data_IF_154351077247
#
_entry.id   IF_154351077247
#
_cell.length_a   1.000
_cell.length_b   1.000
_cell.length_c   1.000
_cell.angle_alpha   90.00
_cell.angle_beta   90.00
_cell.angle_gamma   90.00
#
_symmetry.space_group_name_H-M   'P 1'
#
loop_
_entity.id
_entity.type
_entity.pdbx_description
1 polymer ?
#
# COMPACT_ATOMS: atom_id res chain seq x y z
N UNK A 1 -18.10 -14.73 -4.07
CA UNK A 1 -18.70 -15.42 -2.86
C UNK A 1 -19.59 -14.68 -1.72
N UNK A 2 -21.18 -14.71 -2.28
CA UNK A 2 -21.84 -13.95 -0.84
C UNK A 2 -21.70 -14.31 0.22
N UNK A 3 -21.89 -13.67 1.33
CA UNK A 3 -21.12 -13.42 2.65
C UNK A 3 -22.11 -12.92 3.32
N UNK A 4 -22.83 -13.93 4.48
CA UNK A 4 -23.13 -13.20 5.58
C UNK A 4 -22.60 -12.91 6.39
N UNK A 5 -22.63 -11.42 7.31
CA UNK A 5 -21.52 -11.13 8.27
C UNK A 5 -23.00 -10.90 9.79
N UNK A 6 -22.97 -11.26 10.72
CA UNK A 6 -24.24 -10.84 11.85
C UNK A 6 -23.47 -9.40 12.08
N UNK A 7 -24.18 -9.24 13.10
CA UNK A 7 -23.24 -7.87 14.20
C UNK A 7 -23.86 -8.83 15.00
N UNK A 8 -21.95 -8.72 15.11
CA UNK A 8 -21.67 -9.50 16.39
C UNK A 8 -22.10 -9.46 17.81
N UNK A 9 -22.43 -9.92 18.35
CA UNK A 9 -23.08 -9.34 20.40
C UNK A 9 -21.94 -8.53 20.82
N UNK A 10 -22.50 -8.03 22.04
CA UNK A 10 -21.49 -7.31 22.85
C UNK A 10 -21.77 -5.80 22.77
N UNK A 11 -22.34 -5.07 22.83
CA UNK A 11 -23.26 -3.35 22.76
C UNK A 11 -21.85 -3.13 21.53
N UNK A 12 -21.65 -1.96 21.44
CA UNK A 12 -21.14 -1.03 20.51
C UNK A 12 -19.66 -1.68 19.93
N UNK A 13 -18.56 -2.29 20.58
CA UNK A 13 -17.80 -2.86 20.22
C UNK A 13 -18.18 -4.49 18.82
N UNK A 14 -19.44 -5.23 19.48
CA UNK A 14 -19.50 -6.19 18.39
C UNK A 14 -19.85 -5.42 17.25
N UNK A 15 -20.71 -4.59 17.14
CA UNK A 15 -20.71 -3.52 16.00
C UNK A 15 -19.89 -3.25 15.09
N UNK A 16 -19.05 -2.45 15.58
CA UNK A 16 -17.72 -2.05 14.71
C UNK A 16 -16.96 -2.89 14.50
N UNK A 17 -16.71 -4.50 15.37
CA UNK A 17 -15.77 -5.18 14.60
C UNK A 17 -16.54 -5.73 13.40
N UNK A 18 -18.09 -5.83 13.17
CA UNK A 18 -18.64 -6.66 12.55
C UNK A 18 -18.80 -5.75 10.94
N UNK A 19 -18.78 -4.73 11.20
CA UNK A 19 -18.69 -3.46 9.82
C UNK A 19 -17.11 -3.27 9.54
N UNK A 20 -16.48 -3.17 10.25
CA UNK A 20 -15.21 -3.55 9.51
C UNK A 20 -14.64 -4.90 8.82
N UNK A 21 -15.33 -5.97 9.43
CA UNK A 21 -15.14 -7.54 8.69
C UNK A 21 -15.68 -7.15 7.16
N UNK A 22 -17.08 -6.92 7.22
CA UNK A 22 -17.93 -6.00 6.12
C UNK A 22 -16.56 -5.12 5.02
N UNK A 23 -16.69 -4.28 5.75
CA UNK A 23 -15.79 -3.56 5.03
C UNK A 23 -14.36 -3.93 4.06
N UNK A 24 -13.84 -4.28 4.70
CA UNK A 24 -12.71 -5.33 4.52
C UNK A 24 -12.56 -6.26 3.31
N UNK A 25 -13.87 -7.05 3.47
CA UNK A 25 -13.97 -8.29 2.87
C UNK A 25 -14.74 -7.76 1.77
N UNK A 26 -15.88 -6.77 1.86
CA UNK A 26 -16.35 -6.13 0.51
C UNK A 26 -15.64 -5.19 -0.64
N UNK A 27 -14.48 -4.75 -0.09
CA UNK A 27 -13.50 -3.77 -0.85
C UNK A 27 -12.46 -5.19 -1.50
N UNK A 28 -12.33 -6.30 -0.73
CA UNK A 28 -11.28 -7.67 -1.72
C UNK A 28 -11.85 -7.93 -2.95
N UNK A 29 -13.71 -7.60 -3.18
CA UNK A 29 -14.23 -8.16 -3.91
C UNK A 29 -13.92 -9.75 -4.28
N UNK A 30 -13.48 -10.13 -3.63
CA UNK A 30 -13.94 -11.19 -3.71
C UNK A 30 -15.48 -11.92 -2.97
N UNK A 31 -15.58 -11.02 -1.89
CA UNK A 31 -17.10 -11.17 -1.33
C UNK A 31 -17.97 -10.10 -1.77
N UNK A 32 -18.92 -10.73 -2.15
CA UNK A 32 -20.33 -9.39 -1.84
C UNK A 32 -20.89 -10.32 -0.72
N UNK A 33 -21.00 -8.49 0.16
CA UNK A 33 -22.28 -8.91 1.06
C UNK A 33 -23.48 -8.71 0.73
N UNK A 34 -24.28 -9.77 1.65
CA UNK A 34 -25.92 -10.00 1.76
C UNK A 34 -26.48 -8.93 2.89
N UNK A 35 -27.46 -8.49 2.81
CA UNK A 35 -28.23 -7.50 3.67
C UNK A 35 -28.46 -8.56 4.75
N UNK A 36 -28.27 -7.41 6.05
CA UNK A 36 -28.85 -8.47 7.48
C UNK A 36 -30.04 -8.50 7.71
N UNK A 37 -30.77 -7.57 6.85
CA UNK A 37 -32.38 -7.45 7.30
C UNK A 37 -32.96 -8.90 6.86
N UNK A 38 -32.38 -9.36 5.75
CA UNK A 38 -32.50 -10.88 5.21
C UNK A 38 -32.33 -12.14 6.39
N UNK A 39 -31.22 -11.84 7.30
CA UNK A 39 -30.56 -12.93 8.09
C UNK A 39 -32.40 -13.99 8.81
N UNK A 40 -32.27 -15.13 9.08
CA UNK A 40 -33.47 -15.85 9.56
C UNK A 40 -33.01 -16.16 11.02
N UNK A 41 -31.69 -16.08 11.15
CA UNK A 41 -31.08 -17.00 12.26
C UNK A 41 -30.43 -15.92 13.26
N UNK A 42 -30.02 -16.60 14.24
CA UNK A 42 -29.52 -15.19 15.25
C UNK A 42 -28.16 -15.74 15.56
N UNK A 43 -26.97 -14.58 15.83
CA UNK A 43 -25.60 -13.99 15.23
C UNK A 43 -24.75 -15.06 16.58
N UNK A 44 -25.56 -15.93 17.32
CA UNK A 44 -25.16 -17.15 18.30
C UNK A 44 -24.91 -18.26 16.88
N UNK A 45 -23.94 -19.77 17.73
CA UNK A 45 -23.12 -20.55 16.73
C UNK A 45 -24.19 -21.53 16.81
N UNK A 46 -25.98 -20.92 16.35
CA UNK A 46 -27.25 -22.15 15.35
C UNK A 46 -26.39 -21.94 14.29
N UNK A 47 -26.29 -22.73 13.37
CA UNK A 47 -26.23 -22.72 11.88
C UNK A 47 -26.96 -24.29 11.39
N UNK A 48 -27.83 -23.72 10.26
CA UNK A 48 -28.94 -24.73 9.55
C UNK A 48 -28.75 -23.95 8.10
N UNK A 49 -27.81 -24.93 7.27
CA UNK A 49 -27.52 -24.10 5.90
C UNK A 49 -28.89 -23.82 5.58
N UNK A 50 -30.38 -24.53 5.41
CA UNK A 50 -31.39 -24.66 4.62
C UNK A 50 -31.52 -23.16 4.58
N UNK A 51 -31.41 -22.42 5.92
CA UNK A 51 -31.67 -20.83 5.99
C UNK A 51 -31.15 -19.74 5.40
N UNK A 52 -29.89 -20.28 4.87
CA UNK A 52 -29.30 -19.66 3.51
C UNK A 52 -28.57 -19.61 2.78
N UNK A 53 -29.27 -20.82 2.08
CA UNK A 53 -29.03 -21.39 0.61
C UNK A 53 -30.27 -20.68 -0.24
N UNK A 54 -31.26 -20.01 0.42
CA UNK A 54 -32.29 -19.37 -0.71
C UNK A 54 -32.18 -18.25 -0.85
N UNK A 55 -30.92 -17.42 0.23
CA UNK A 55 -30.52 -16.17 0.03
C UNK A 55 -29.39 -16.36 -0.91
N UNK A 56 -28.87 -17.44 -1.16
CA UNK A 56 -27.47 -17.59 -2.27
C UNK A 56 -26.46 -17.31 -1.10
N UNK A 57 -26.36 -16.96 0.16
CA UNK A 57 -25.13 -17.41 1.03
C UNK A 57 -24.29 -18.19 1.09
N UNK A 58 -22.91 -18.18 0.61
CA UNK A 58 -22.18 -19.45 0.50
C UNK A 58 -21.42 -19.29 1.99
N UNK A 59 -20.52 -18.25 2.32
CA UNK A 59 -20.27 -17.90 3.25
C UNK A 59 -20.71 -17.17 4.98
N UNK A 60 -20.88 -17.77 5.88
CA UNK A 60 -21.80 -17.16 7.37
C UNK A 60 -20.89 -16.77 8.51
N UNK A 61 -20.74 -15.36 8.93
CA UNK A 61 -19.92 -15.47 9.95
C UNK A 61 -20.50 -14.73 10.96
N UNK A 62 -20.32 -15.21 12.57
CA UNK A 62 -20.89 -15.40 13.38
C UNK A 62 -19.93 -15.33 14.50
N UNK A 63 -20.86 -14.78 15.53
CA UNK A 63 -19.80 -14.54 16.94
C UNK A 63 -20.26 -13.36 17.77
N UNK A 64 -20.06 -13.80 18.93
CA UNK A 64 -19.63 -12.53 20.20
C UNK A 64 -18.51 -11.53 20.62
N UNK A 65 -18.93 -10.50 20.89
CA UNK A 65 -17.72 -9.74 21.80
C UNK A 65 -18.22 -9.83 23.18
N UNK A 66 -16.98 -9.37 24.33
CA UNK A 66 -17.21 -9.32 25.27
C UNK A 66 -16.17 -8.37 26.08
N UNK A 67 -16.39 -7.16 26.67
CA UNK A 67 -15.56 -5.95 26.95
C UNK A 67 -15.62 -6.30 28.87
N UNK A 68 -14.27 -6.47 29.10
CA UNK A 68 -14.13 -6.36 30.31
C UNK A 68 -12.87 -5.21 30.70
N UNK A 69 -13.20 -4.18 31.40
CA UNK A 69 -12.28 -3.30 31.49
C UNK A 69 -11.83 -3.04 29.87
N UNK A 70 -10.20 -3.19 29.75
CA UNK A 70 -9.59 -2.49 28.85
C UNK A 70 -9.52 -4.06 27.96
N UNK A 71 -9.72 -5.01 28.61
CA UNK A 71 -9.83 -6.45 28.00
C UNK A 71 -11.12 -6.89 26.90
N UNK A 72 -10.62 -6.68 25.62
CA UNK A 72 -11.83 -7.17 24.41
C UNK A 72 -11.29 -8.83 24.35
N UNK A 73 -11.98 -9.76 24.09
CA UNK A 73 -12.53 -11.10 23.88
C UNK A 73 -13.52 -11.09 22.45
N UNK A 74 -13.45 -11.92 21.82
CA UNK A 74 -14.16 -11.71 20.32
C UNK A 74 -13.77 -13.55 19.95
N UNK A 75 -15.00 -14.04 20.05
CA UNK A 75 -15.12 -15.42 19.37
C UNK A 75 -15.89 -15.54 17.85
N UNK A 76 -15.10 -15.68 16.88
CA UNK A 76 -15.73 -16.10 15.88
C UNK A 76 -16.03 -17.35 15.53
N UNK A 77 -16.89 -17.49 14.33
CA UNK A 77 -17.47 -18.74 13.59
C UNK A 77 -17.49 -18.54 12.45
N UNK A 78 -16.88 -19.24 11.55
CA UNK A 78 -17.01 -19.24 10.09
C UNK A 78 -17.66 -20.28 9.53
N UNK A 79 -18.55 -20.33 8.87
CA UNK A 79 -19.61 -21.35 8.53
C UNK A 79 -19.56 -21.65 6.86
N UNK A 80 -19.40 -22.57 6.01
CA UNK A 80 -19.70 -22.87 4.72
C UNK A 80 -21.38 -23.55 4.50
N UNK A 81 -21.78 -22.98 3.68
CA UNK A 81 -22.96 -22.84 3.59
C UNK A 81 -22.96 -23.87 2.97
N UNK A 82 -22.19 -24.21 1.45
CA UNK A 82 -22.50 -24.98 0.36
C UNK A 82 -22.17 -26.46 0.94
N UNK A 83 -20.97 -26.53 1.98
CA UNK A 83 -20.30 -28.07 2.69
C UNK A 83 -20.87 -28.24 3.56
N UNK A 84 -22.08 -27.37 4.23
CA UNK A 84 -22.77 -27.44 5.59
C UNK A 84 -21.45 -27.68 6.68
N UNK A 85 -20.66 -27.05 6.74
CA UNK A 85 -19.36 -27.59 7.59
C UNK A 85 -19.23 -25.87 8.27
N UNK A 86 -18.62 -26.19 9.98
CA UNK A 86 -17.66 -25.20 10.22
C UNK A 86 -16.29 -24.83 9.82
N UNK A 87 -15.81 -24.08 8.71
CA UNK A 87 -14.23 -23.65 8.88
C UNK A 87 -13.49 -23.30 9.87
N UNK A 88 -14.16 -22.69 10.79
CA UNK A 88 -13.25 -22.80 12.19
C UNK A 88 -14.18 -21.75 12.99
N UNK A 89 -13.21 -22.32 14.24
CA UNK A 89 -14.13 -21.40 15.55
C UNK A 89 -12.88 -20.80 16.25
N UNK A 90 -12.83 -19.59 16.60
CA UNK A 90 -10.97 -18.94 17.18
C UNK A 90 -11.45 -17.92 18.18
N UNK A 91 -11.06 -17.93 19.20
CA UNK A 91 -10.91 -16.33 20.30
C UNK A 91 -9.52 -15.65 19.62
N UNK A 92 -10.09 -14.78 20.13
CA UNK A 92 -9.11 -13.47 19.57
C UNK A 92 -9.21 -12.51 20.98
N UNK A 93 -7.96 -11.90 21.46
CA UNK A 93 -8.17 -11.23 22.40
C UNK A 93 -7.20 -9.98 21.91
N UNK A 94 -7.64 -8.92 22.62
CA UNK A 94 -6.72 -7.33 22.59
C UNK A 94 -6.89 -6.58 23.97
N UNK A 95 -6.37 -5.49 23.80
CA UNK A 95 -7.12 -4.39 24.36
C UNK A 95 -7.62 -3.81 23.44
N UNK A 96 -8.98 -2.81 24.31
CA UNK A 96 -9.91 -2.38 24.11
C UNK A 96 -9.57 -1.10 22.45
N UNK A 97 -8.66 -0.97 22.89
CA UNK A 97 -7.70 0.47 22.12
C UNK A 97 -7.38 -0.13 20.50
N UNK A 98 -7.25 -1.78 20.43
CA UNK A 98 -6.87 -2.45 19.35
C UNK A 98 -8.44 -3.10 18.83
N UNK A 99 -9.15 -2.64 19.12
CA UNK A 99 -10.04 -3.17 18.35
C UNK A 99 -10.14 -3.22 17.01
N UNK A 100 -9.87 -2.49 16.40
CA UNK A 100 -10.01 -2.05 14.72
C UNK A 100 -8.54 -3.39 14.24
N UNK A 101 -7.77 -3.04 14.78
CA UNK A 101 -6.64 -4.41 14.54
C UNK A 101 -6.85 -5.36 14.80
N UNK A 102 -7.72 -5.67 15.40
CA UNK A 102 -8.47 -6.88 16.11
C UNK A 102 -9.76 -7.45 14.79
N UNK A 103 -10.05 -6.44 14.44
CA UNK A 103 -11.08 -6.88 13.55
C UNK A 103 -10.33 -7.29 11.97
N UNK A 104 -9.31 -6.41 11.75
CA UNK A 104 -8.78 -7.03 10.39
C UNK A 104 -7.78 -7.46 10.60
N UNK A 105 -7.70 -8.62 11.65
CA UNK A 105 -6.74 -9.75 11.58
C UNK A 105 -8.11 -10.83 11.29
N UNK A 106 -9.65 -10.72 12.20
CA UNK A 106 -10.92 -11.94 11.86
C UNK A 106 -10.92 -11.76 10.58
N UNK A 107 -10.75 -10.70 9.70
CA UNK A 107 -10.96 -10.45 8.29
C UNK A 107 -9.94 -10.92 7.71
N UNK A 108 -8.70 -11.49 8.14
CA UNK A 108 -7.47 -11.50 6.99
C UNK A 108 -7.76 -13.45 7.48
N UNK A 109 -8.21 -13.52 8.58
CA UNK A 109 -8.54 -15.23 9.04
C UNK A 109 -9.54 -15.54 8.26
N UNK A 110 -10.86 -14.99 8.30
CA UNK A 110 -11.85 -15.30 7.20
C UNK A 110 -11.81 -14.99 5.57
N UNK A 111 -10.73 -14.17 5.43
CA UNK A 111 -10.59 -13.91 3.58
C UNK A 111 -9.26 -15.52 3.56
N UNK A 112 -8.22 -15.68 4.40
CA UNK A 112 -7.61 -16.66 3.88
C UNK A 112 -7.93 -18.51 4.06
N UNK A 113 -8.95 -18.31 5.57
CA UNK A 113 -9.86 -19.45 5.32
C UNK A 113 -11.22 -20.22 3.88
N UNK A 114 -11.28 -19.12 3.57
CA UNK A 114 -12.33 -19.07 2.47
C UNK A 114 -11.22 -19.17 0.65
N UNK A 115 -10.23 -18.19 1.06
CA UNK A 115 -9.26 -17.76 -0.46
C UNK A 115 -8.19 -18.69 -0.47
N UNK A 116 -7.50 -19.40 0.47
CA UNK A 116 -6.58 -20.09 0.92
C UNK A 116 -5.16 -19.09 0.77
N UNK A 117 -5.28 -17.47 0.35
CA UNK A 117 -4.22 -16.71 0.24
C UNK A 117 -4.92 -15.40 1.42
N UNK A 118 -3.43 -14.87 1.98
CA UNK A 118 -3.26 -13.69 3.08
C UNK A 118 -4.05 -12.47 2.65
N UNK A 119 -4.32 -12.35 3.39
CA UNK A 119 -5.10 -10.86 3.83
C UNK A 119 -4.14 -9.73 3.70
N UNK A 120 -4.34 -8.34 3.57
CA UNK A 120 -3.89 -7.25 3.25
C UNK A 120 -4.32 -6.16 4.38
N UNK A 121 -5.40 -6.40 5.04
CA UNK A 121 -6.33 -5.76 6.18
C UNK A 121 -5.34 -5.19 7.27
N UNK A 122 -4.15 -5.89 7.48
CA UNK A 122 -3.27 -5.27 8.95
C UNK A 122 -2.31 -4.19 8.15
N UNK A 123 -2.24 -3.96 7.20
CA UNK A 123 -1.38 -3.08 6.31
C UNK A 123 -1.25 -1.91 6.37
N UNK A 124 -0.67 -0.97 6.31
CA UNK A 124 0.05 0.53 6.31
C UNK A 124 -0.09 1.31 5.30
N UNK A 125 -0.10 2.61 5.29
CA UNK A 125 0.16 3.81 4.11
C UNK A 125 0.76 4.02 4.74
N UNK A 126 2.21 5.04 4.59
CA UNK A 126 3.33 5.89 4.28
C UNK A 126 2.98 7.35 3.33
N UNK A 127 2.61 8.28 3.85
CA UNK A 127 2.42 9.34 2.65
C UNK A 127 3.00 10.64 3.45
N UNK A 128 3.51 11.75 2.42
CA UNK A 128 3.56 12.99 3.26
C UNK A 128 1.92 13.79 2.94
N UNK A 129 1.58 14.32 4.33
CA UNK A 129 0.86 15.27 4.64
C UNK A 129 0.65 16.66 4.90
N UNK A 130 0.15 17.22 4.61
CA UNK A 130 0.43 18.56 4.74
C UNK A 130 -1.43 18.83 5.32
N UNK A 131 -0.85 19.81 6.97
CA UNK A 131 -2.33 20.20 7.83
C UNK A 131 -1.57 21.71 8.20
N UNK A 132 -2.34 22.84 8.32
CA UNK A 132 -1.64 23.65 8.96
C UNK A 132 -0.45 24.32 8.45
N UNK A 133 -0.22 24.20 7.14
CA UNK A 133 1.14 24.48 6.64
C UNK A 133 2.25 24.01 7.05
N UNK A 134 1.88 22.87 7.95
CA UNK A 134 2.98 21.76 7.93
C UNK A 134 3.15 20.69 7.21
N UNK A 135 4.13 20.42 6.56
CA UNK A 135 4.41 19.07 5.98
C UNK A 135 5.23 18.21 6.34
N UNK A 136 4.74 16.47 6.66
CA UNK A 136 5.48 15.97 7.52
C UNK A 136 5.22 14.39 6.87
N UNK A 137 5.53 13.52 7.54
CA UNK A 137 5.07 12.03 7.38
C UNK A 137 4.44 11.44 8.07
N UNK A 138 3.48 11.07 7.24
CA UNK A 138 2.16 10.45 8.05
C UNK A 138 2.14 9.00 7.79
N UNK A 139 1.04 8.21 8.92
CA UNK A 139 0.71 6.87 8.65
C UNK A 139 -0.62 6.57 8.94
N UNK A 140 -1.48 5.42 7.99
CA UNK A 140 -2.75 5.34 8.43
C UNK A 140 -2.77 3.94 8.26
N UNK A 141 -3.61 3.42 8.20
CA UNK A 141 -3.99 1.90 8.01
C UNK A 141 -4.68 1.77 6.49
N UNK A 142 -4.64 0.65 5.86
CA UNK A 142 -4.74 0.63 4.32
C UNK A 142 -6.14 1.27 3.99
N UNK A 143 -7.24 1.10 5.12
CA UNK A 143 -8.58 1.60 4.87
C UNK A 143 -8.69 3.52 5.16
N UNK A 144 -7.49 4.09 5.61
CA UNK A 144 -7.64 5.13 5.84
C UNK A 144 -8.02 5.65 7.50
N UNK A 145 -8.09 4.64 8.02
CA UNK A 145 -8.20 5.07 9.55
C UNK A 145 -6.90 5.12 10.45
N UNK A 146 -7.01 5.85 11.70
CA UNK A 146 -6.06 5.64 12.32
C UNK A 146 -4.84 6.42 11.84
N UNK A 147 -5.53 7.50 11.36
CA UNK A 147 -4.07 8.32 10.82
C UNK A 147 -2.72 8.98 12.24
N UNK A 148 -1.80 8.92 12.24
CA UNK A 148 -0.35 9.11 12.75
C UNK A 148 0.21 9.87 12.29
N UNK A 149 0.71 11.21 13.03
CA UNK A 149 1.90 11.54 12.52
C UNK A 149 3.12 10.96 13.07
N UNK A 150 3.82 10.50 12.12
CA UNK A 150 5.42 9.99 12.72
C UNK A 150 6.33 11.29 13.52
N UNK A 151 6.11 12.32 13.79
CA UNK A 151 6.94 13.78 14.03
C UNK A 151 8.25 13.81 13.08
N UNK A 152 8.18 13.41 11.84
CA UNK A 152 9.36 14.02 10.66
C UNK A 152 8.60 14.79 9.96
N UNK A 153 8.81 16.13 9.94
CA UNK A 153 8.74 16.86 9.01
C UNK A 153 9.69 18.07 8.68
N UNK A 154 9.07 18.89 7.52
CA UNK A 154 10.01 20.10 7.28
C UNK A 154 9.43 20.50 5.33
N UNK A 155 9.81 21.39 5.74
CA UNK A 155 9.44 22.24 3.87
C UNK A 155 9.24 21.68 2.64
N UNK A 156 10.50 20.66 2.59
CA UNK A 156 11.12 19.84 1.60
C UNK A 156 11.07 18.78 2.18
N UNK A 157 9.96 17.73 1.83
CA UNK A 157 10.11 16.08 2.30
C UNK A 157 9.57 15.44 1.31
N UNK A 158 9.90 14.78 1.08
CA UNK A 158 9.50 13.42 -0.32
C UNK A 158 9.32 12.24 0.57
N UNK A 159 8.52 11.79 -0.79
CA UNK A 159 7.75 10.09 -0.91
C UNK A 159 8.54 9.11 0.03
N UNK A 160 8.23 8.62 1.63
CA UNK A 160 8.70 7.55 1.92
C UNK A 160 9.43 6.29 1.31
N UNK A 161 9.77 5.17 1.74
CA UNK A 161 9.52 4.27 1.13
C UNK A 161 10.29 3.01 2.30
N UNK A 162 9.32 1.81 2.39
CA UNK A 162 9.62 1.18 3.40
C UNK A 162 10.91 -0.14 3.36
N UNK A 163 11.02 -0.36 4.13
CA UNK A 163 11.68 -1.74 4.49
C UNK A 163 11.19 -2.93 4.41
N UNK A 164 11.12 -4.09 3.67
CA UNK A 164 10.55 -5.26 3.73
C UNK A 164 10.08 -5.44 5.17
N UNK A 165 10.70 -5.64 5.87
CA UNK A 165 10.26 -5.86 7.64
C UNK A 165 9.58 -4.77 8.32
N UNK A 166 8.86 -3.75 7.49
CA UNK A 166 7.55 -2.84 7.61
C UNK A 166 8.24 -2.04 8.83
N UNK A 167 9.66 -2.37 9.38
CA UNK A 167 10.43 -1.52 10.81
C UNK A 167 10.74 -0.03 10.36
N UNK A 168 11.43 0.38 9.31
CA UNK A 168 11.67 1.47 8.79
C UNK A 168 11.41 2.16 7.58
N UNK A 169 11.81 3.34 7.86
CA UNK A 169 11.82 4.10 6.34
C UNK A 169 12.67 4.96 5.91
N UNK A 170 12.84 5.22 4.64
CA UNK A 170 13.99 6.03 3.79
C UNK A 170 12.95 7.02 3.75
N UNK A 171 13.70 8.27 3.59
CA UNK A 171 12.97 9.52 2.93
C UNK A 171 14.05 10.47 2.65
N UNK A 172 14.06 11.40 1.87
CA UNK A 172 14.13 12.43 1.56
C UNK A 172 14.06 13.65 2.03
N UNK A 173 14.23 14.88 2.09
CA UNK A 173 14.48 15.92 2.64
C UNK A 173 15.64 16.83 2.42
N UNK A 174 14.97 18.61 2.54
CA UNK A 174 15.70 19.03 2.04
C UNK A 174 16.14 20.25 3.34
N UNK A 175 17.61 19.98 3.68
CA UNK A 175 17.96 20.69 4.59
C UNK A 175 18.76 21.86 4.54
N UNK A 176 18.65 23.26 4.92
CA UNK A 176 20.06 24.35 4.79
C UNK A 176 20.41 23.86 3.00
N UNK A 177 19.30 23.77 2.33
CA UNK A 177 19.47 23.63 0.78
C UNK A 177 20.11 22.93 0.60
N UNK A 178 20.33 21.63 1.16
CA UNK A 178 21.00 20.53 0.60
C UNK A 178 19.94 19.03 0.72
N UNK A 179 19.59 18.71 -0.08
CA UNK A 179 19.10 17.41 -0.08
C UNK A 179 19.55 16.25 0.83
N UNK A 180 19.10 15.53 1.18
CA UNK A 180 19.72 14.41 2.47
C UNK A 180 18.70 13.16 1.99
N UNK A 181 19.33 12.02 2.34
CA UNK A 181 18.82 10.96 2.85
C UNK A 181 18.94 10.17 4.12
N UNK A 182 17.30 9.78 4.90
CA UNK A 182 17.20 9.90 6.06
C UNK A 182 16.55 8.31 6.14
N UNK A 183 17.14 7.99 7.61
CA UNK A 183 16.21 6.28 7.51
C UNK A 183 15.43 6.91 9.64
N UNK A 184 14.57 6.50 9.38
CA UNK A 184 13.36 6.25 10.41
C UNK A 184 13.33 4.72 11.18
N UNK A 185 13.60 4.76 11.86
CA UNK A 185 13.61 3.65 12.81
C UNK A 185 12.64 3.64 13.78
N UNK A 186 11.47 2.88 13.73
CA UNK A 186 9.95 2.81 14.46
C UNK A 186 9.92 2.38 15.88
N UNK A 187 11.29 1.31 15.67
CA UNK A 187 11.69 0.71 17.49
C UNK A 187 11.91 1.72 18.63
N UNK A 188 13.14 2.31 17.30
CA UNK A 188 14.09 3.18 18.40
C UNK A 188 13.58 4.70 18.21
N UNK A 189 11.86 5.28 17.43
CA UNK A 189 11.92 6.31 16.95
C UNK A 189 12.99 7.18 16.70
N UNK A 190 14.16 7.07 16.14
CA UNK A 190 15.66 7.41 15.66
C UNK A 190 15.56 8.03 14.40
N UNK A 191 15.77 9.01 14.01
CA UNK A 191 16.22 9.20 12.67
C UNK A 191 17.80 8.95 12.70
N UNK A 192 18.26 8.91 11.56
CA UNK A 192 19.92 8.83 11.01
C UNK A 192 19.84 8.69 9.87
N UNK A 193 20.93 9.55 9.31
CA UNK A 193 21.36 10.76 8.20
C UNK A 193 22.27 9.22 7.33
N UNK A 194 21.70 9.12 6.18
CA UNK A 194 22.42 7.43 5.60
C UNK A 194 22.91 8.76 4.51
N UNK A 195 22.61 9.54 3.57
CA UNK A 195 23.17 9.95 2.39
C UNK A 195 23.52 11.34 2.47
N UNK A 196 25.01 11.96 2.30
CA UNK A 196 25.18 13.73 2.33
C UNK A 196 25.89 14.21 1.19
N UNK A 197 25.94 13.26 0.12
CA UNK A 197 26.81 13.59 -0.75
C UNK A 197 25.65 15.27 -1.59
N UNK A 198 27.17 15.89 -2.13
CA UNK A 198 26.56 17.26 -3.13
C UNK A 198 25.25 17.03 -4.22
N UNK A 199 24.60 17.80 -3.93
CA UNK A 199 23.60 17.85 -4.96
C UNK A 199 22.38 17.33 -4.46
N UNK A 200 21.32 16.83 -5.40
CA UNK A 200 19.81 16.17 -4.90
C UNK A 200 20.31 14.74 -4.82
N UNK A 201 19.80 14.45 -3.66
CA UNK A 201 19.70 12.84 -3.23
C UNK A 201 18.45 12.69 -3.16
N UNK A 202 17.29 11.49 -3.82
CA UNK A 202 16.34 11.49 -3.82
C UNK A 202 15.78 9.66 -3.67
N UNK A 203 15.41 9.24 -2.25
CA UNK A 203 15.51 7.85 -1.93
C UNK A 203 14.61 6.95 -3.01
N UNK A 204 14.95 6.02 -3.37
CA UNK A 204 14.08 4.82 -4.21
C UNK A 204 13.87 3.55 -3.18
N UNK A 205 13.27 2.65 -3.71
CA UNK A 205 12.81 1.35 -3.21
C UNK A 205 14.33 1.03 -2.04
N UNK A 206 14.07 0.00 -0.94
CA UNK A 206 14.83 -0.90 -0.39
C UNK A 206 15.06 -2.04 -1.16
N UNK A 207 15.66 -2.53 -1.21
CA UNK A 207 16.27 -4.03 -1.37
C UNK A 207 15.47 -5.07 -0.95
N UNK A 208 15.09 -6.17 -1.65
CA UNK A 208 13.63 -6.63 -0.79
C UNK A 208 14.57 -7.73 0.22
N UNK A 209 15.68 -8.10 -0.07
CA UNK A 209 16.98 -8.88 1.06
C UNK A 209 16.89 -7.69 2.50
N UNK A 210 16.46 -6.18 2.25
CA UNK A 210 17.09 -5.37 3.04
C UNK A 210 18.72 -5.01 3.65
N UNK A 211 19.47 -5.86 2.44
CA UNK A 211 21.18 -5.22 2.37
C UNK A 211 21.43 -3.66 1.96
N UNK A 212 20.44 -3.39 1.44
CA UNK A 212 20.71 -1.65 0.73
C UNK A 212 19.39 -0.80 0.57
N UNK A 213 19.48 0.05 -0.52
CA UNK A 213 18.33 0.40 -0.91
C UNK A 213 19.23 1.76 -2.14
N UNK A 214 18.29 1.79 -3.35
CA UNK A 214 17.99 2.48 -4.56
C UNK A 214 17.51 4.05 -4.26
N UNK A 215 18.71 4.83 -5.05
CA UNK A 215 18.26 6.26 -4.80
C UNK A 215 19.36 6.98 -6.17
N UNK A 216 18.74 8.28 -6.23
CA UNK A 216 19.02 8.78 -7.31
C UNK A 216 19.89 10.35 -6.64
N UNK A 217 21.11 10.72 -7.37
CA UNK A 217 21.98 11.02 -6.92
C UNK A 217 22.61 12.27 -8.14
N UNK A 218 22.56 13.28 -8.21
CA UNK A 218 23.26 14.14 -8.92
C UNK A 218 24.66 14.41 -8.69
N UNK A 219 25.63 13.89 -7.81
CA UNK A 219 26.48 14.34 -6.94
C UNK A 219 27.67 14.21 -8.42
N UNK A 220 27.41 13.59 -9.19
CA UNK A 220 28.22 13.56 -10.34
C UNK A 220 27.83 14.26 -11.53
N UNK A 221 27.48 15.15 -11.53
CA UNK A 221 26.46 15.87 -12.50
C UNK A 221 25.14 15.80 -12.72
N UNK A 222 24.90 15.34 -13.76
CA UNK A 222 22.92 15.05 -13.68
C UNK A 222 22.84 13.43 -12.65
N UNK A 223 21.43 13.36 -12.44
CA UNK A 223 21.21 12.65 -11.63
C UNK A 223 21.36 11.04 -12.08
N UNK A 224 22.18 10.33 -11.37
CA UNK A 224 22.03 8.75 -11.72
C UNK A 224 21.58 7.84 -10.56
N UNK A 225 21.00 6.80 -11.18
CA UNK A 225 20.69 5.93 -10.37
C UNK A 225 22.09 5.21 -9.61
N UNK A 226 21.80 4.92 -7.98
CA UNK A 226 22.98 4.39 -7.45
C UNK A 226 22.06 3.41 -6.57
N UNK A 227 22.99 2.62 -6.05
CA UNK A 227 22.84 1.43 -5.15
C UNK A 227 23.54 1.91 -3.33
N UNK A 228 22.84 1.62 -2.79
CA UNK A 228 23.85 2.20 -1.11
C UNK A 228 23.92 0.61 -0.22
N UNK A 229 24.88 0.51 0.17
CA UNK A 229 24.51 -0.53 0.93
C UNK A 229 24.71 -0.07 2.53
N UNK A 230 23.88 -1.20 3.49
CA UNK A 230 23.19 -0.29 4.60
C UNK A 230 24.40 -0.49 5.77
N UNK A 231 25.09 -1.56 5.35
CA UNK A 231 26.11 -2.09 6.28
C UNK A 231 27.59 -1.79 6.12
N UNK A 232 28.38 -0.95 4.71
CA UNK A 232 29.42 -0.93 4.39
C UNK A 232 29.37 0.82 4.12
N UNK A 233 28.02 1.52 4.22
CA UNK A 233 27.62 2.82 3.75
C UNK A 233 28.24 3.08 2.13
N UNK A 234 28.84 1.88 1.30
CA UNK A 234 29.33 1.55 -0.19
C UNK A 234 28.51 2.45 -0.87
N UNK A 235 28.32 2.78 -1.76
CA UNK A 235 27.42 3.68 -3.26
C UNK A 235 28.06 3.26 -4.25
N UNK A 236 27.51 2.36 -5.28
CA UNK A 236 27.73 1.90 -6.41
C UNK A 236 26.65 2.83 -7.57
N UNK A 237 27.82 3.32 -8.41
CA UNK A 237 26.70 3.95 -9.42
C UNK A 237 26.11 2.82 -10.50
N UNK A 238 25.11 2.72 -10.65
CA UNK A 238 24.25 2.06 -12.06
C UNK A 238 24.42 2.36 -13.33
N UNK A 239 24.07 3.65 -12.93
CA UNK A 239 23.65 4.63 -14.96
C UNK A 239 24.75 5.72 -14.77
N UNK A 240 25.23 5.79 -16.00
CA UNK A 240 26.28 7.12 -16.20
C UNK A 240 25.40 7.80 -17.78
N UNK A 241 24.34 7.47 -17.83
CA UNK A 241 24.26 8.40 -18.85
C UNK A 241 24.12 9.97 -18.91
N UNK A 242 24.40 10.86 -20.22
CA UNK A 242 23.89 11.87 -20.38
C UNK A 242 22.67 12.52 -20.00
N UNK A 243 21.68 11.42 -19.47
CA UNK A 243 19.95 12.12 -19.16
C UNK A 243 20.16 11.99 -17.64
N UNK A 244 18.58 12.56 -17.26
CA UNK A 244 18.15 12.53 -15.99
C UNK A 244 17.99 10.94 -15.19
N UNK A 245 18.34 10.50 -14.54
CA UNK A 245 17.80 9.17 -14.27
C UNK A 245 17.31 9.05 -12.34
N UNK A 246 16.30 8.67 -12.53
CA UNK A 246 15.51 9.28 -11.21
C UNK A 246 14.55 8.32 -10.83
N UNK A 247 14.07 8.25 -10.11
CA UNK A 247 12.87 7.50 -9.32
C UNK A 247 13.26 5.43 -8.98
N UNK A 248 13.85 5.18 -9.13
CA UNK A 248 14.44 4.04 -9.21
C UNK A 248 13.38 2.83 -7.95
N UNK A 249 12.58 1.74 -8.72
CA UNK A 249 11.73 1.15 -8.27
C UNK A 249 12.62 -0.32 -8.33
N UNK A 250 12.75 -1.22 -7.55
CA UNK A 250 13.32 -2.50 -7.90
C UNK A 250 12.29 -3.58 -7.78
N UNK A 251 12.12 -4.68 -8.71
CA UNK A 251 11.52 -5.86 -8.92
C UNK A 251 11.69 -6.95 -7.65
N UNK A 252 10.53 -7.59 -6.96
CA UNK A 252 10.21 -8.53 -5.82
C UNK A 252 11.41 -9.46 -5.86
N UNK A 253 11.94 -9.91 -6.98
CA UNK A 253 12.95 -10.85 -7.19
C UNK A 253 14.29 -9.77 -6.88
N UNK A 254 14.54 -8.96 -6.09
CA UNK A 254 15.88 -8.00 -6.37
C UNK A 254 16.39 -8.39 -7.60
N UNK A 255 16.52 -8.74 -8.49
CA UNK A 255 16.85 -9.09 -9.98
C UNK A 255 17.09 -7.79 -10.76
N UNK A 256 16.25 -6.62 -10.90
CA UNK A 256 15.87 -5.63 -11.92
C UNK A 256 15.29 -4.31 -10.82
N UNK A 257 15.43 -2.92 -11.94
CA UNK A 257 15.41 -1.88 -11.15
C UNK A 257 14.13 -1.44 -12.46
N UNK A 258 13.55 -0.70 -12.43
CA UNK A 258 12.60 0.00 -12.99
C UNK A 258 13.39 1.73 -12.55
N UNK A 259 13.50 2.28 -13.64
CA UNK A 259 13.36 3.85 -13.47
C UNK A 259 13.33 4.59 -14.35
N UNK A 260 12.52 5.95 -14.54
CA UNK A 260 12.76 7.35 -15.28
C UNK A 260 14.19 7.48 -15.69
N UNK A 261 14.17 7.62 -17.16
CA UNK A 261 14.98 8.33 -17.85
C UNK A 261 14.52 8.87 -18.83
N UNK A 262 15.18 10.29 -19.08
CA UNK A 262 14.92 11.45 -20.29
C UNK A 262 16.41 11.33 -21.55
N UNK A 263 16.68 10.09 -21.32
CA UNK A 263 17.81 10.06 -22.67
C UNK A 263 17.12 9.97 -23.91
N UNK A 264 15.77 9.48 -24.02
CA UNK A 264 15.15 9.41 -25.61
C UNK A 264 14.73 10.25 -25.57
N UNK A 265 14.79 12.03 -24.78
CA UNK A 265 14.17 13.55 -25.15
C UNK A 265 12.92 13.72 -24.20
N UNK A 266 12.21 12.97 -24.03
CA UNK A 266 11.28 12.62 -23.02
C UNK A 266 11.39 11.62 -21.52
N UNK A 267 10.99 12.40 -20.52
CA UNK A 267 11.05 11.37 -19.23
C UNK A 267 10.10 10.13 -19.87
N UNK A 268 10.41 8.77 -19.37
CA UNK A 268 9.82 7.57 -20.17
C UNK A 268 10.36 6.04 -18.67
N UNK A 269 9.97 5.61 -18.83
CA UNK A 269 10.06 4.34 -17.66
C UNK A 269 10.87 3.26 -18.53
N UNK A 270 12.12 3.17 -17.86
CA UNK A 270 13.28 1.94 -18.23
C UNK A 270 13.67 0.86 -17.40
N UNK A 271 13.75 -0.36 -17.73
CA UNK A 271 14.11 -1.53 -16.76
C UNK A 271 15.56 -1.80 -17.36
N UNK A 272 16.50 -1.94 -15.98
CA UNK A 272 17.51 -3.08 -16.19
C UNK A 272 18.02 -3.89 -15.18
N UNK A 273 18.92 -4.71 -15.35
CA UNK A 273 19.55 -5.49 -14.09
C UNK A 273 19.85 -4.67 -12.88
N UNK A 274 19.61 -5.24 -11.36
CA UNK A 274 20.36 -4.73 -10.60
C UNK A 274 21.68 -4.29 -10.66
N UNK A 275 22.76 -4.93 -11.50
CA UNK A 275 23.88 -4.34 -12.03
C UNK A 275 23.95 -3.12 -12.90
N UNK A 276 23.18 -2.59 -13.61
CA UNK A 276 23.12 -1.69 -14.18
C UNK A 276 23.20 -1.79 -15.51
N UNK A 277 23.47 -3.40 -16.07
CA UNK A 277 22.78 -3.98 -17.35
C UNK A 277 21.81 -4.01 -17.92
N UNK A 278 21.82 -4.54 -19.44
CA UNK A 278 20.43 -4.82 -19.86
C UNK A 278 19.13 -3.64 -19.82
N UNK A 279 19.89 -2.76 -20.49
CA UNK A 279 18.93 -1.24 -19.83
C UNK A 279 17.83 -1.61 -21.54
N UNK A 280 16.56 -1.13 -21.20
CA UNK A 280 15.47 -1.16 -22.01
C UNK A 280 14.63 -0.13 -21.73
N UNK A 281 13.89 0.39 -22.48
CA UNK A 281 12.65 1.22 -22.53
C UNK A 281 11.37 0.73 -22.52
N UNK A 282 10.33 0.62 -21.47
CA UNK A 282 9.22 -0.40 -21.50
C UNK A 282 8.06 0.71 -21.70
N UNK A 283 8.23 1.98 -21.83
CA UNK A 283 6.91 2.93 -21.83
C UNK A 283 7.09 3.46 -23.49
N UNK A 284 6.33 3.48 -24.55
CA UNK A 284 6.20 3.93 -25.96
C UNK A 284 5.24 4.63 -25.96
N UNK A 285 4.13 4.85 -25.17
CA UNK A 285 2.75 5.82 -25.49
C UNK A 285 2.64 6.84 -24.74
N UNK A 286 2.44 8.31 -24.78
CA UNK A 286 2.44 9.09 -24.07
C UNK A 286 4.35 10.11 -24.18
N UNK A 287 4.27 11.71 -23.67
CA UNK A 287 5.39 11.87 -23.99
C UNK A 287 6.02 12.44 -22.04
N UNK A 288 5.22 12.13 -21.54
CA UNK A 288 5.83 12.10 -19.91
C UNK A 288 5.41 11.17 -19.19
N UNK A 289 6.18 9.77 -18.78
CA UNK A 289 5.76 9.05 -17.98
C UNK A 289 6.93 8.64 -17.00
N UNK A 290 6.39 8.28 -15.79
CA UNK A 290 7.45 8.88 -14.37
C UNK A 290 6.97 7.63 -12.92
N UNK A 291 7.50 7.96 -11.90
CA UNK A 291 6.87 7.05 -10.80
C UNK A 291 6.90 5.51 -11.04
N UNK A 292 7.56 4.52 -11.56
CA UNK A 292 7.31 3.41 -11.71
C UNK A 292 7.61 2.78 -10.48
N UNK A 293 6.54 1.62 -10.26
CA UNK A 293 6.33 1.15 -8.84
C UNK A 293 6.07 -0.60 -9.43
N UNK A 294 6.94 -1.65 -9.08
CA UNK A 294 7.02 -3.34 -9.33
C UNK A 294 5.97 -3.11 -8.64
N UNK A 295 4.69 -4.42 -9.41
CA UNK A 295 3.72 -5.30 -8.83
C UNK A 295 4.89 -6.21 -7.71
N UNK A 296 4.24 -6.49 -6.64
CA UNK A 296 5.16 -7.91 -5.60
C UNK A 296 4.78 -8.85 -6.45
N UNK A 297 4.46 -9.73 -7.30
CA UNK A 297 3.64 -10.38 -8.29
C UNK A 297 5.13 -10.35 -9.69
N UNK A 298 6.21 -9.11 -9.63
CA UNK A 298 6.48 -9.10 -10.73
C UNK A 298 6.79 -9.10 -12.30
N UNK A 299 4.77 -9.05 -12.63
CA UNK A 299 4.06 -9.51 -13.63
C UNK A 299 3.83 -8.15 -14.08
N UNK A 300 3.85 -7.09 -13.32
CA UNK A 300 3.24 -5.63 -14.23
C UNK A 300 4.38 -3.98 -13.03
N UNK A 301 4.37 -3.09 -14.14
CA UNK A 301 4.54 -1.78 -13.49
C UNK A 301 3.73 -1.01 -13.54
N UNK A 302 3.57 -0.53 -12.51
CA UNK A 302 2.45 0.46 -12.66
C UNK A 302 3.24 1.92 -12.67
N UNK A 303 2.70 2.69 -13.59
CA UNK A 303 3.58 4.43 -13.39
C UNK A 303 2.60 5.50 -14.01
N UNK A 304 2.63 6.71 -13.48
CA UNK A 304 2.24 7.94 -13.73
C UNK A 304 2.04 8.08 -15.27
N UNK A 305 1.67 8.19 -16.76
CA UNK A 305 1.79 8.53 -17.72
C UNK A 305 0.98 10.28 -18.17
N UNK A 306 1.12 10.62 -18.32
CA UNK A 306 0.49 12.08 -19.20
C UNK A 306 -0.24 11.58 -20.22
N UNK A 307 -1.32 12.39 -19.89
CA UNK A 307 -2.76 12.33 -21.16
C UNK A 307 -3.25 13.35 -21.06
N UNK A 308 -3.40 14.08 -22.56
CA UNK A 308 -4.14 15.78 -22.65
C UNK A 308 -3.58 16.72 -21.00
N UNK A 309 -2.53 16.66 -21.26
CA UNK A 309 -1.94 17.41 -20.24
C UNK A 309 -1.99 17.02 -18.05
N UNK A 310 -2.89 15.83 -18.15
CA UNK A 310 -3.21 15.20 -17.10
C UNK A 310 -2.37 14.06 -16.87
N UNK A 311 -1.94 13.43 -15.99
CA UNK A 311 -1.27 12.65 -15.22
C UNK A 311 -2.21 11.50 -14.64
N UNK A 312 -2.14 9.87 -15.26
CA UNK A 312 -2.84 8.68 -15.08
C UNK A 312 -2.06 7.82 -14.79
N UNK A 313 -2.56 6.46 -14.07
CA UNK A 313 -1.92 5.88 -13.30
C UNK A 313 -2.53 4.65 -15.32
N UNK A 314 -0.98 3.80 -15.08
CA UNK A 314 -1.63 3.01 -15.89
C UNK A 314 0.01 1.35 -15.48
N UNK A 315 -0.70 0.77 -15.96
CA UNK A 315 0.14 -0.38 -15.98
C UNK A 315 0.84 -1.04 -17.07
N UNK A 316 1.99 -2.17 -17.17
CA UNK A 316 2.80 -2.72 -18.51
C UNK A 316 3.33 -3.53 -17.59
N UNK A 317 3.60 -4.43 -19.19
CA UNK A 317 4.13 -5.89 -18.43
C UNK A 317 5.88 -5.26 -18.55
N UNK A 318 6.95 -6.04 -17.70
CA UNK A 318 8.41 -5.52 -17.40
C UNK A 318 8.77 -5.70 -18.90
N UNK A 319 8.32 -6.02 -20.00
CA UNK A 319 9.04 -6.16 -21.21
C UNK A 319 8.49 -5.06 -21.98
N UNK A 320 7.21 -4.18 -21.22
CA UNK A 320 6.54 -3.13 -22.45
C UNK A 320 5.42 -3.84 -23.05
N UNK A 321 5.25 -4.82 -22.82
CA UNK A 321 3.99 -5.46 -23.89
C UNK A 321 2.57 -5.13 -22.38
N UNK A 322 1.25 -5.02 -23.34
CA UNK A 322 0.07 -4.53 -22.62
C UNK A 322 -0.35 -3.49 -21.81
N UNK A 323 -0.38 -2.22 -22.20
CA UNK A 323 -0.14 -0.85 -21.36
C UNK A 323 -1.84 -0.81 -21.01
N UNK A 324 -1.76 -0.87 -20.26
CA UNK A 324 -3.64 -0.21 -19.69
C UNK A 324 -3.44 0.63 -18.63
N UNK A 325 -4.50 1.83 -19.09
CA UNK A 325 -4.82 2.88 -18.31
C UNK A 325 -5.74 2.60 -17.24
N UNK A 326 -5.38 2.88 -16.04
CA UNK A 326 -6.37 2.42 -15.11
C UNK A 326 -7.30 3.55 -14.21
N UNK A 327 -7.26 4.82 -14.51
CA UNK A 327 -7.25 5.95 -14.57
C UNK A 327 -7.80 7.37 -15.63
N UNK A 328 -8.79 7.60 -15.56
CA UNK A 328 -9.45 8.93 -16.73
C UNK A 328 -9.95 10.16 -16.15
N UNK A 329 -9.82 10.66 -14.59
CA UNK A 329 -10.02 11.39 -14.23
C UNK A 329 -9.12 12.46 -12.71
N UNK A 330 -9.15 13.53 -12.87
CA UNK A 330 -8.10 14.44 -12.04
C UNK A 330 -6.13 14.42 -12.65
N UNK A 331 -5.64 14.28 -11.98
CA UNK A 331 -4.20 14.22 -12.04
C UNK A 331 -4.23 12.96 -10.73
N UNK A 332 -3.42 11.93 -11.29
CA UNK A 332 -3.43 10.74 -10.75
C UNK A 332 -1.45 10.95 -10.65
N UNK A 333 -1.19 10.72 -9.74
CA UNK A 333 0.88 10.08 -9.92
C UNK A 333 0.79 9.32 -8.77
N UNK A 334 1.98 8.91 -8.53
CA UNK A 334 2.86 7.76 -7.63
C UNK A 334 2.18 6.72 -7.18
N UNK A 335 1.64 5.86 -7.92
CA UNK A 335 1.36 4.75 -7.81
C UNK A 335 2.14 3.79 -6.41
N UNK A 336 1.50 3.14 -6.01
CA UNK A 336 2.12 1.92 -4.79
C UNK A 336 1.38 0.78 -4.53
N UNK A 337 1.65 -0.33 -5.06
CA UNK A 337 1.02 -1.70 -5.04
C UNK A 337 0.81 -2.01 -3.72
N UNK A 338 -0.45 -2.60 -3.00
CA UNK A 338 -0.52 -3.44 -2.34
C UNK A 338 0.61 -4.79 -1.91
N UNK A 339 0.95 -5.31 -0.77
CA UNK A 339 1.60 -6.43 -0.93
C UNK A 339 1.36 -7.73 -1.55
N UNK A 340 0.11 -7.77 -1.78
CA UNK A 340 -0.77 -8.90 -2.66
C UNK A 340 -0.87 -8.24 -4.10
N UNK A 341 -0.46 -7.13 -4.17
CA UNK A 341 -0.88 -6.76 -5.64
C UNK A 341 -1.74 -6.69 -6.18
N UNK A 342 -3.10 -6.90 -5.07
CA UNK A 342 -4.67 -6.58 -5.51
C UNK A 342 -4.83 -5.27 -5.70
N UNK A 343 -4.03 -4.64 -5.04
CA UNK A 343 -4.43 -2.90 -4.65
C UNK A 343 -3.71 -1.90 -5.19
N UNK A 344 -3.96 -0.77 -5.68
CA UNK A 344 -3.00 0.15 -5.74
C UNK A 344 -3.39 1.36 -5.03
N UNK A 345 -2.54 1.92 -4.05
CA UNK A 345 -2.97 3.69 -4.35
C UNK A 345 -2.15 4.38 -5.21
N UNK A 346 -2.32 5.54 -4.95
CA UNK A 346 -1.68 6.93 -5.61
C UNK A 346 -2.55 8.04 -4.91
N UNK A 347 -1.74 9.12 -5.48
CA UNK A 347 -2.43 10.78 -5.75
C UNK A 347 -3.30 11.00 -5.82
N UNK A 348 -4.10 11.54 -5.85
CA UNK A 348 -5.41 12.08 -6.71
C UNK A 348 -5.95 13.69 -6.45
N UNK A 349 -5.24 14.44 -7.31
CA UNK A 349 -6.43 15.75 -6.78
C UNK A 349 -7.88 16.35 -7.51
N UNK A 350 -8.65 14.87 -7.89
CA UNK A 350 -10.32 14.79 -8.49
C UNK A 350 -10.77 15.34 -7.60
N UNK A 351 -10.73 15.29 -6.42
CA UNK A 351 -11.87 16.01 -5.35
C UNK A 351 -11.43 17.54 -4.87
N UNK A 352 -10.94 17.94 -5.66
CA UNK A 352 -10.36 19.60 -5.51
C UNK A 352 -9.00 19.72 -4.86
N UNK A 353 -8.52 19.11 -4.00
CA UNK A 353 -7.10 18.42 -3.52
C UNK A 353 -7.01 17.57 -3.25
N UNK A 354 -5.19 17.79 -3.57
CA UNK A 354 -4.00 15.94 -3.87
C UNK A 354 -5.17 15.16 -2.08
N UNK A 355 -5.25 14.29 -2.29
CA UNK A 355 -5.12 13.02 -1.54
C UNK A 355 -4.73 11.51 -1.64
N UNK A 356 -4.94 10.85 -1.06
CA UNK A 356 -4.74 9.26 -1.49
C UNK A 356 -5.80 8.67 -1.36
N UNK A 357 -5.79 8.27 -2.74
CA UNK A 357 -6.71 7.22 -3.06
C UNK A 357 -6.24 5.66 -3.22
N UNK A 358 -7.65 5.12 -3.61
CA UNK A 358 -6.82 3.67 -3.62
C UNK A 358 -8.11 2.54 -4.68
N UNK A 359 -7.83 2.01 -5.38
CA UNK A 359 -8.09 1.24 -6.59
C UNK A 359 -7.54 0.08 -6.22
N UNK A 360 -8.61 -0.89 -7.18
CA UNK A 360 -8.38 -2.44 -7.11
C UNK A 360 -7.08 -2.63 -8.12
N UNK A 361 -6.29 -3.39 -8.79
CA UNK A 361 -5.38 -3.57 -9.60
C UNK A 361 -5.72 -3.51 -10.95
N UNK A 362 -6.79 -3.91 -11.13
CA UNK A 362 -7.57 -3.89 -12.44
C UNK A 362 -8.72 -1.86 -12.52
N UNK A 363 -8.34 -1.61 -11.53
CA UNK A 363 -8.42 -0.30 -11.99
C UNK A 363 -9.80 0.21 -11.71
N UNK A 364 -10.69 -0.81 -10.75
CA UNK A 364 -12.08 -0.64 -10.09
C UNK A 364 -11.64 -0.41 -8.58
N UNK A 365 -13.38 0.46 -8.22
CA UNK A 365 -13.60 0.85 -6.64
C UNK A 365 -12.77 1.78 -6.47
N UNK A 366 -12.64 2.75 -7.34
CA UNK A 366 -11.74 4.28 -6.86
C UNK A 366 -12.18 4.59 -5.48
N UNK A 367 -11.58 5.16 -4.99
CA UNK A 367 -11.68 5.72 -3.36
C UNK A 367 -10.99 6.59 -3.15
N UNK A 368 -11.29 7.54 -2.61
CA UNK A 368 -10.51 8.60 -1.58
C UNK A 368 -10.24 8.03 -0.59
N UNK A 369 -9.27 7.59 0.40
CA UNK A 369 -8.96 7.19 1.79
C UNK A 369 -8.57 8.22 3.00
N UNK A 370 -7.49 8.93 2.76
CA UNK A 370 -7.68 10.53 3.26
C UNK A 370 -8.71 11.64 3.61
N UNK A 371 -8.86 12.25 4.67
CA UNK A 371 -9.70 12.91 4.86
C UNK A 371 -9.43 14.45 4.06
N UNK A 372 -10.43 15.59 4.04
CA UNK A 372 -10.35 16.78 3.03
C UNK A 372 -9.46 17.54 3.53
N UNK A 373 -9.30 17.49 4.93
CA UNK A 373 -8.96 18.47 5.90
C UNK A 373 -7.22 17.99 5.87
N UNK A 374 -6.58 17.45 5.16
CA UNK A 374 -5.76 17.17 4.52
C UNK A 374 -4.87 16.66 3.65
N UNK A 375 -3.77 17.69 2.86
CA UNK A 375 -3.21 17.44 1.63
C UNK A 375 -2.11 16.40 1.56
N UNK A 376 -2.35 15.28 0.71
CA UNK A 376 -1.68 14.00 1.03
C UNK A 376 -1.60 13.47 -0.56
N UNK A 377 -0.02 13.16 -0.51
CA UNK A 377 0.20 12.88 -1.75
C UNK A 377 1.97 11.88 -1.48
N UNK A 378 2.30 11.26 -3.06
CA UNK A 378 3.18 10.08 -2.47
C UNK A 378 2.83 8.79 -1.97
N UNK A 379 1.96 8.08 -1.46
CA UNK A 379 1.27 6.85 -0.75
C UNK A 379 2.29 5.84 -1.24
N UNK A 380 2.59 5.45 -0.03
CA UNK A 380 3.57 4.29 -0.17
C UNK A 380 2.89 2.89 1.04
N UNK A 381 2.63 1.89 0.05
CA UNK A 381 1.85 0.36 0.79
C UNK A 381 3.03 -0.09 1.83
N UNK A 382 2.72 -0.36 2.99
CA UNK A 382 3.94 -1.00 3.96
C UNK A 382 3.47 -2.56 3.30
N UNK A 383 4.50 -3.46 3.58
CA UNK A 383 4.99 -4.93 3.71
C UNK A 383 3.91 -5.28 4.56
N UNK A 384 3.59 -6.84 4.14
CA UNK A 384 2.46 -7.27 5.14
C UNK A 384 3.15 -7.58 6.40
N UNK A 385 3.95 -7.35 6.93
CA UNK A 385 4.93 -7.78 8.23
C UNK A 385 5.18 -5.80 8.55
N UNK A 386 4.81 -5.64 9.68
CA UNK A 386 4.74 -4.43 10.07
C UNK A 386 4.89 -4.23 11.80
N UNK A 387 5.54 -3.11 11.94
CA UNK A 387 5.74 -3.45 13.95
C UNK A 387 4.55 -3.77 14.84
#
# INVERSE_FOLDING_TARGET
IPVAIYRLSGAGAGAEISDIIRDDLQFSGVFAYVDRDAYIETPLPVFDPSNWSPLGVEIVVKGSVSVDGDRLSATIYLYDVVEAKRLFQKQYKAALRHLRPLAHTISNDIYAAVTGASGVFRTKIAFIGQRDGRKGIYIMDWDGKRLQDTGVGGDLILSPHWSADGKRLIYSAARGRRWYIFLLDFKERKERLLVRSAGTNIAGDFLPDGSGFLFSSSKAGTPDIYLFDLRTSRQRRLTRWRGIEVSPSVSPDGKRVAFVSDHGGSPQVYVMDIGGGNVRRITFSGNYNTSPAWSPQGDRIAYSGRVYGKNQIFTVAPDGSDPLQLTDRGNNEEPSFSPDGRYITFTSDRDGARGVYIMRANGEAQKRITARDIRAFGPRWSPKKIF
#
